data_IF_831089618993
#
_entry.id   IF_831089618993
#
_cell.length_a   1.000
_cell.length_b   1.000
_cell.length_c   1.000
_cell.angle_alpha   90.00
_cell.angle_beta   90.00
_cell.angle_gamma   90.00
#
_symmetry.space_group_name_H-M   'P 1'
#
loop_
_entity.id
_entity.type
_entity.pdbx_description
1 polymer ?
#
# COMPACT_ATOMS: atom_id res chain seq x y z
N UNK A 1 -9.38 75.14 11.97
CA UNK A 1 -8.68 75.67 13.16
C UNK A 1 -7.73 74.18 13.57
N UNK A 2 -6.22 74.75 13.72
CA UNK A 2 -5.25 75.81 13.39
C UNK A 2 -3.72 74.36 13.27
N UNK A 3 -3.16 75.30 12.54
CA UNK A 3 -1.85 74.99 12.55
C UNK A 3 -0.57 74.24 12.96
N UNK A 4 0.41 73.40 12.68
CA UNK A 4 1.62 73.90 12.26
C UNK A 4 2.49 74.55 13.55
N UNK A 5 3.56 74.18 13.59
CA UNK A 5 5.06 74.46 14.02
C UNK A 5 6.26 73.37 13.59
N UNK A 6 6.71 73.58 13.57
CA UNK A 6 8.27 72.82 13.24
C UNK A 6 9.07 72.73 14.00
N UNK A 7 10.12 72.42 13.89
CA UNK A 7 11.83 72.94 14.19
C UNK A 7 12.56 71.51 13.89
N UNK A 8 12.92 71.20 13.20
CA UNK A 8 14.55 71.98 12.22
C UNK A 8 15.67 71.69 13.45
N UNK A 9 16.63 71.08 13.10
CA UNK A 9 18.13 71.00 12.28
C UNK A 9 19.03 70.41 11.87
N UNK A 10 19.75 70.66 11.43
CA UNK A 10 20.66 70.51 10.14
C UNK A 10 22.27 70.50 9.85
N UNK A 11 22.67 69.69 9.61
CA UNK A 11 24.05 69.56 9.41
C UNK A 11 24.82 68.50 9.05
N UNK A 12 25.06 68.66 7.81
CA UNK A 12 25.45 67.92 6.63
C UNK A 12 27.42 67.98 7.05
N UNK A 13 28.26 67.18 6.03
CA UNK A 13 28.15 66.56 5.43
C UNK A 13 29.39 65.26 5.19
N UNK A 14 29.63 64.21 4.60
CA UNK A 14 30.75 64.15 3.37
C UNK A 14 30.35 63.13 2.78
N UNK A 15 30.96 63.08 1.44
CA UNK A 15 31.46 62.68 0.08
C UNK A 15 31.37 61.74 0.12
N UNK A 16 31.92 60.51 -0.66
CA UNK A 16 32.51 59.46 -1.55
C UNK A 16 32.25 58.48 -2.17
N UNK A 17 32.02 58.74 -4.14
CA UNK A 17 31.86 58.20 -5.18
C UNK A 17 32.67 57.41 -5.38
N UNK A 18 32.98 56.19 -6.24
CA UNK A 18 32.83 56.84 -7.68
C UNK A 18 31.78 54.99 -8.18
N UNK A 19 30.45 55.21 -9.37
CA UNK A 19 30.35 55.71 -10.59
C UNK A 19 30.93 54.60 -11.92
N UNK A 20 30.84 53.68 -12.05
CA UNK A 20 30.92 53.17 -13.86
C UNK A 20 29.36 53.38 -14.30
N UNK A 21 28.99 53.39 -15.21
CA UNK A 21 29.24 54.01 -16.49
C UNK A 21 28.27 53.51 -17.56
N UNK A 22 27.31 54.29 -18.29
CA UNK A 22 27.08 53.91 -19.70
C UNK A 22 27.94 54.31 -20.26
N UNK A 23 27.72 53.64 -22.04
CA UNK A 23 26.21 54.29 -22.45
C UNK A 23 26.32 53.19 -23.78
N UNK A 24 25.64 53.72 -25.10
CA UNK A 24 23.71 54.30 -25.35
C UNK A 24 23.47 53.44 -26.60
N UNK A 25 22.31 53.90 -26.84
CA UNK A 25 21.32 54.04 -27.70
C UNK A 25 21.65 53.08 -29.10
N UNK A 26 19.80 52.50 -29.65
CA UNK A 26 19.87 52.49 -30.76
C UNK A 26 20.55 51.19 -31.62
N UNK A 27 18.93 49.87 -31.70
CA UNK A 27 18.94 49.58 -33.46
C UNK A 27 17.75 48.89 -33.16
N UNK A 28 16.64 48.95 -33.73
CA UNK A 28 14.90 48.60 -33.79
C UNK A 28 15.56 47.21 -34.64
N UNK A 29 15.33 46.03 -34.04
CA UNK A 29 14.90 44.64 -35.13
C UNK A 29 13.41 44.18 -34.85
N UNK A 30 12.40 43.99 -35.58
CA UNK A 30 11.55 42.99 -34.84
C UNK A 30 11.67 41.85 -35.53
N UNK A 31 11.72 40.56 -34.47
CA UNK A 31 11.33 39.32 -35.06
C UNK A 31 10.40 38.68 -34.20
N UNK A 32 9.63 38.34 -34.36
CA UNK A 32 8.25 37.68 -34.34
C UNK A 32 8.69 36.40 -33.39
N UNK A 33 8.75 36.06 -32.19
CA UNK A 33 8.64 35.33 -31.75
C UNK A 33 7.49 34.67 -31.03
N UNK A 34 7.40 33.10 -31.04
CA UNK A 34 6.27 32.36 -30.89
C UNK A 34 6.11 32.47 -29.88
N UNK A 35 4.75 32.85 -28.95
CA UNK A 35 4.31 32.74 -27.34
C UNK A 35 4.00 31.41 -27.24
N UNK A 36 5.15 31.23 -26.49
CA UNK A 36 5.23 30.08 -25.22
C UNK A 36 4.05 30.16 -24.53
N UNK A 37 3.59 29.02 -24.54
CA UNK A 37 2.41 28.76 -23.66
C UNK A 37 2.80 28.20 -22.43
N UNK A 38 3.22 29.09 -21.40
CA UNK A 38 3.36 28.59 -19.90
C UNK A 38 2.27 27.55 -19.56
N UNK A 39 2.42 26.40 -19.84
CA UNK A 39 1.80 25.39 -19.17
C UNK A 39 1.83 25.44 -17.38
N UNK A 40 1.09 26.19 -17.30
CA UNK A 40 0.93 25.81 -15.20
C UNK A 40 0.57 24.46 -15.35
N UNK A 41 1.82 23.58 -15.11
CA UNK A 41 1.63 22.01 -15.14
C UNK A 41 1.93 22.34 -13.46
N UNK A 42 0.70 21.77 -13.06
CA UNK A 42 0.37 21.38 -11.49
C UNK A 42 1.22 20.19 -10.98
N UNK A 43 2.49 20.08 -10.57
CA UNK A 43 2.98 18.72 -9.74
C UNK A 43 2.16 18.24 -8.95
N UNK A 44 1.50 17.36 -9.55
CA UNK A 44 0.87 16.28 -8.30
C UNK A 44 2.16 15.65 -7.69
N UNK A 45 2.68 16.18 -6.84
CA UNK A 45 3.69 15.78 -5.68
C UNK A 45 2.87 14.29 -5.58
N UNK A 46 3.70 13.35 -5.03
CA UNK A 46 2.99 12.01 -5.09
C UNK A 46 3.20 12.19 -3.36
N UNK A 47 1.98 12.60 -2.56
CA UNK A 47 2.03 12.68 -1.02
C UNK A 47 2.09 11.25 -0.65
N UNK A 48 3.08 10.91 -0.41
CA UNK A 48 2.93 9.48 0.79
C UNK A 48 1.71 9.93 1.76
N UNK A 49 0.97 8.62 1.92
CA UNK A 49 -0.61 8.65 2.52
C UNK A 49 -0.14 8.57 3.82
N UNK A 50 -0.68 10.62 4.02
CA UNK A 50 -0.52 11.12 5.37
C UNK A 50 -0.83 10.45 6.91
N UNK A 51 -0.02 10.49 7.71
CA UNK A 51 -0.25 9.85 8.97
C UNK A 51 -1.57 10.07 9.12
N UNK A 52 -2.40 10.35 8.92
CA UNK A 52 -4.01 10.30 8.88
C UNK A 52 -4.48 9.12 8.41
N UNK A 53 -3.82 8.75 7.46
CA UNK A 53 -4.85 7.61 6.50
C UNK A 53 -4.32 6.57 7.12
N UNK A 54 -2.90 6.45 7.68
CA UNK A 54 -2.65 5.00 8.46
C UNK A 54 -3.36 4.98 9.77
N UNK A 55 -3.63 5.83 10.46
CA UNK A 55 -4.43 5.89 11.65
C UNK A 55 -5.65 5.32 11.19
N UNK A 56 -6.48 6.28 10.03
CA UNK A 56 -7.61 5.42 9.76
C UNK A 56 -7.39 4.20 9.48
N UNK A 57 -6.58 3.22 8.49
CA UNK A 57 -6.46 1.91 9.10
C UNK A 57 -6.49 0.92 9.95
N UNK A 58 -5.20 1.40 10.40
CA UNK A 58 -5.03 1.21 12.10
C UNK A 58 -6.28 0.83 12.81
N UNK A 59 -7.14 1.67 13.35
CA UNK A 59 -8.47 1.67 13.87
C UNK A 59 -9.50 0.85 13.04
N UNK A 60 -9.26 1.00 11.60
CA UNK A 60 -9.73 -0.17 11.28
C UNK A 60 -9.99 -1.49 11.23
N UNK A 61 -8.49 -1.88 11.15
CA UNK A 61 -7.92 -3.35 11.32
C UNK A 61 -8.10 -3.21 13.10
N UNK A 62 -7.87 -2.30 13.77
CA UNK A 62 -8.11 -2.76 15.06
C UNK A 62 -9.72 -3.64 15.95
N UNK A 63 -10.86 -2.85 15.31
CA UNK A 63 -11.90 -3.22 15.55
C UNK A 63 -12.13 -4.43 15.12
N UNK A 64 -11.18 -5.57 14.23
CA UNK A 64 -11.54 -6.94 13.82
C UNK A 64 -10.49 -7.26 14.76
N UNK A 65 -9.00 -6.85 15.27
CA UNK A 65 -8.24 -7.66 15.80
C UNK A 65 -7.22 -6.49 16.77
N UNK A 66 -7.83 -6.27 18.04
CA UNK A 66 -7.58 -5.53 18.75
C UNK A 66 -6.11 -5.61 19.74
N UNK A 67 -5.44 -6.93 18.74
CA UNK A 67 -3.71 -7.30 19.31
C UNK A 67 -2.93 -6.50 18.13
N UNK A 68 -3.34 -6.01 17.29
CA UNK A 68 -2.87 -4.85 16.12
C UNK A 68 -1.82 -4.31 17.00
N UNK A 69 -0.38 -4.27 15.99
CA UNK A 69 0.38 -3.23 16.12
C UNK A 69 0.90 -2.51 15.33
N UNK A 70 1.26 -3.03 13.79
CA UNK A 70 1.47 -2.09 12.79
C UNK A 70 0.81 -2.90 11.46
N UNK A 71 0.48 -1.89 10.59
CA UNK A 71 0.27 -2.28 9.00
C UNK A 71 1.42 -2.68 8.03
N UNK A 72 1.65 -4.12 7.79
CA UNK A 72 2.78 -4.42 6.36
C UNK A 72 2.53 -4.01 5.16
N UNK A 73 1.30 -4.27 4.97
CA UNK A 73 1.15 -4.02 3.36
C UNK A 73 -0.38 -3.74 3.62
N UNK A 74 -0.83 -2.83 2.70
CA UNK A 74 -2.59 -2.34 2.35
C UNK A 74 -2.78 -2.63 0.46
N UNK A 75 -3.79 -3.22 0.53
CA UNK A 75 -4.64 -3.68 -0.87
C UNK A 75 -5.45 -3.27 -0.94
N UNK A 76 -6.04 -2.24 -1.75
CA UNK A 76 -6.89 -1.51 -2.01
C UNK A 76 -8.36 -2.50 -2.23
N UNK A 77 -7.91 -3.78 -3.01
CA UNK A 77 -8.92 -4.09 -3.80
C UNK A 77 -8.47 -5.80 -3.98
N UNK A 78 -9.12 -6.34 -3.41
CA UNK A 78 -9.11 -8.01 -3.44
C UNK A 78 -10.22 -8.54 -2.95
N UNK A 79 -10.22 -9.71 -3.95
CA UNK A 79 -11.62 -10.68 -4.01
C UNK A 79 -11.00 -11.94 -3.80
N UNK A 80 -11.97 -12.38 -2.22
CA UNK A 80 -12.17 -14.02 -1.97
C UNK A 80 -12.52 -15.24 -3.03
N UNK A 81 -11.98 -15.83 -3.50
CA UNK A 81 -12.56 -17.04 -4.03
C UNK A 81 -12.38 -18.46 -3.15
N UNK A 82 -13.20 -19.05 -3.72
CA UNK A 82 -13.11 -20.43 -2.60
C UNK A 82 -12.61 -21.76 -3.82
N UNK A 83 -12.06 -22.56 -3.66
CA UNK A 83 -11.86 -23.79 -4.47
C UNK A 83 -13.36 -25.00 -4.21
N UNK A 84 -14.21 -25.12 -5.33
CA UNK A 84 -15.17 -26.50 -4.76
C UNK A 84 -14.85 -27.35 -6.01
N UNK A 85 -14.24 -28.51 -4.77
CA UNK A 85 -13.90 -30.12 -5.71
C UNK A 85 -14.94 -30.75 -5.96
N UNK A 86 -16.11 -30.57 -5.57
CA UNK A 86 -16.60 -31.64 -6.61
C UNK A 86 -16.93 -31.20 -7.84
N UNK A 87 -17.33 -29.63 -8.38
CA UNK A 87 -17.24 -29.30 -9.90
C UNK A 87 -16.19 -29.34 -10.00
N UNK A 88 -14.52 -29.05 -9.62
CA UNK A 88 -13.46 -28.59 -9.68
C UNK A 88 -13.26 -27.26 -10.18
N UNK A 89 -13.97 -26.34 -9.63
CA UNK A 89 -13.92 -24.79 -10.10
C UNK A 89 -13.59 -23.88 -8.96
N UNK A 90 -13.38 -22.70 -9.51
CA UNK A 90 -13.43 -21.60 -8.52
C UNK A 90 -14.56 -20.64 -8.63
N UNK A 91 -15.12 -20.74 -7.52
CA UNK A 91 -16.34 -19.88 -7.00
C UNK A 91 -15.64 -18.11 -6.42
N UNK A 92 -16.20 -17.68 -6.76
CA UNK A 92 -16.41 -16.34 -6.10
C UNK A 92 -17.60 -16.01 -4.62
N UNK A 93 -16.65 -15.42 -3.87
CA UNK A 93 -17.40 -15.47 -2.40
C UNK A 93 -17.96 -13.96 -2.68
N UNK A 94 -18.67 -13.25 -1.80
CA UNK A 94 -19.08 -11.87 -1.32
C UNK A 94 -18.27 -11.09 -0.57
N UNK A 95 -16.93 -11.94 -0.20
CA UNK A 95 -15.90 -11.15 0.50
C UNK A 95 -14.83 -10.23 -0.30
N UNK A 96 -15.10 -9.07 -1.15
CA UNK A 96 -14.58 -8.30 -1.55
C UNK A 96 -14.23 -6.76 -0.96
N UNK A 97 -12.84 -6.69 -0.60
CA UNK A 97 -12.66 -4.97 -0.02
C UNK A 97 -11.13 -4.58 -0.45
N UNK A 98 -10.51 -4.64 0.91
CA UNK A 98 -9.29 -4.10 1.12
C UNK A 98 -8.73 -5.25 2.29
N UNK A 99 -7.24 -5.65 1.48
CA UNK A 99 -6.35 -6.49 2.24
C UNK A 99 -5.76 -5.43 3.47
N UNK A 100 -5.53 -5.82 4.08
CA UNK A 100 -4.33 -5.67 5.47
C UNK A 100 -3.75 -6.60 6.12
N UNK A 101 -2.10 -6.38 5.54
CA UNK A 101 -1.20 -7.15 6.32
C UNK A 101 -0.26 -6.64 7.78
N UNK A 102 -0.09 -7.71 8.82
CA UNK A 102 -0.27 -6.83 9.79
C UNK A 102 0.65 -7.67 10.59
N UNK A 103 1.11 -6.74 12.00
CA UNK A 103 1.54 -7.41 12.86
C UNK A 103 0.77 -6.95 14.02
N UNK A 104 0.88 -8.44 15.27
CA UNK A 104 -0.03 -7.85 16.23
C UNK A 104 1.56 -8.50 17.87
N UNK A 105 0.73 -7.97 19.06
CA UNK A 105 0.89 -8.76 19.97
C UNK A 105 0.52 -9.83 20.28
N UNK A 106 1.06 -11.04 19.96
CA UNK A 106 0.80 -12.38 20.16
C UNK A 106 1.80 -13.44 19.66
N UNK A 107 1.59 -14.87 20.43
CA UNK A 107 2.11 -16.15 19.89
C UNK A 107 2.27 -15.86 18.54
N UNK A 108 1.15 -16.22 17.58
CA UNK A 108 0.85 -15.60 15.83
C UNK A 108 0.79 -14.31 15.91
N UNK A 109 2.58 -13.79 15.63
CA UNK A 109 2.74 -12.31 15.75
C UNK A 109 2.45 -11.43 14.34
N UNK A 110 1.82 -12.33 13.21
CA UNK A 110 0.99 -11.74 12.33
C UNK A 110 -0.02 -12.29 11.82
N UNK A 111 -0.69 -11.42 11.27
CA UNK A 111 -2.14 -12.11 10.37
C UNK A 111 -2.60 -11.04 9.22
N UNK A 112 -3.41 -11.38 8.37
CA UNK A 112 -3.99 -10.72 7.41
C UNK A 112 -5.60 -10.36 7.71
N UNK A 113 -5.98 -9.57 6.83
CA UNK A 113 -7.92 -9.10 7.01
C UNK A 113 -8.09 -8.61 5.48
N UNK A 114 -9.19 -9.46 5.41
CA UNK A 114 -9.63 -8.60 3.72
C UNK A 114 -11.37 -8.34 4.50
N UNK A 115 -11.05 -6.97 4.69
CA UNK A 115 -11.94 -6.25 5.56
C UNK A 115 -13.04 -5.67 3.93
N UNK A 116 -14.23 -6.57 4.58
CA UNK A 116 -15.13 -6.33 3.13
C UNK A 116 -16.05 -4.59 3.44
N UNK A 117 -15.97 -4.72 1.62
CA UNK A 117 -16.94 -3.32 1.97
C UNK A 117 -18.39 -3.54 1.62
N UNK A 118 -18.77 -4.90 1.10
CA UNK A 118 -20.04 -4.84 1.15
C UNK A 118 -20.78 -5.28 1.94
N UNK A 119 -20.05 -6.05 2.65
CA UNK A 119 -20.88 -6.17 4.62
C UNK A 119 -20.13 -6.25 5.77
N UNK A 120 -20.58 -6.76 7.04
CA UNK A 120 -19.51 -7.03 7.93
C UNK A 120 -18.97 -7.90 8.06
N UNK A 121 -19.04 -9.18 6.74
CA UNK A 121 -18.41 -10.09 7.10
C UNK A 121 -17.17 -10.32 6.12
N UNK A 122 -16.13 -10.47 7.21
CA UNK A 122 -14.95 -9.96 6.95
C UNK A 122 -13.99 -11.58 6.57
N UNK A 123 -13.35 -11.94 5.63
CA UNK A 123 -11.78 -12.99 5.82
C UNK A 123 -10.91 -12.62 6.96
N UNK A 124 -10.99 -12.99 8.22
CA UNK A 124 -9.85 -12.64 8.77
C UNK A 124 -8.41 -14.15 9.38
N UNK A 125 -7.54 -14.22 9.06
CA UNK A 125 -6.39 -15.21 9.37
C UNK A 125 -5.40 -14.94 9.87
N UNK A 126 -4.94 -15.96 10.93
CA UNK A 126 -3.63 -15.80 11.03
C UNK A 126 -2.07 -16.23 10.20
N UNK A 127 -1.00 -15.91 10.33
CA UNK A 127 0.28 -16.89 9.93
C UNK A 127 0.69 -17.67 10.59
N UNK A 128 0.42 -18.99 10.05
CA UNK A 128 0.79 -19.40 10.88
C UNK A 128 2.04 -20.40 10.49
N UNK A 129 2.81 -20.72 11.46
CA UNK A 129 4.68 -21.89 10.96
C UNK A 129 4.32 -22.61 10.18
N UNK A 130 4.77 -22.71 8.79
CA UNK A 130 4.26 -23.76 7.94
C UNK A 130 3.30 -23.11 7.02
N UNK A 131 2.67 -22.09 7.25
CA UNK A 131 1.37 -21.34 6.36
C UNK A 131 1.57 -21.27 5.17
N UNK A 132 1.53 -22.22 4.21
CA UNK A 132 1.89 -21.95 2.73
C UNK A 132 1.15 -21.00 1.64
N UNK A 133 1.45 -20.22 0.89
CA UNK A 133 1.04 -19.24 0.20
C UNK A 133 2.00 -19.71 -1.13
N UNK A 134 0.67 -19.26 -2.25
CA UNK A 134 0.94 -20.12 -3.84
C UNK A 134 0.80 -18.64 -4.85
N UNK A 135 1.53 -18.13 -5.48
CA UNK A 135 1.00 -16.77 -6.09
C UNK A 135 0.92 -17.95 -7.63
N UNK A 136 -0.18 -17.50 -8.00
CA UNK A 136 -0.37 -17.99 -9.28
C UNK A 136 -0.71 -16.82 -10.55
N UNK A 137 -0.40 -16.10 -10.90
CA UNK A 137 -1.10 -14.40 -11.73
C UNK A 137 -1.18 -13.65 -10.73
N UNK A 138 -2.63 -13.35 -11.09
CA UNK A 138 -3.29 -12.32 -9.92
C UNK A 138 -3.42 -12.59 -8.33
N UNK A 139 -3.05 -14.27 -8.39
CA UNK A 139 -4.03 -15.11 -7.24
C UNK A 139 -2.71 -15.25 -6.00
N UNK A 140 -3.04 -15.27 -5.04
CA UNK A 140 -2.55 -16.08 -3.88
C UNK A 140 -3.29 -16.97 -2.98
N UNK A 141 -3.07 -18.34 -3.39
CA UNK A 141 -3.54 -19.53 -3.05
C UNK A 141 -3.17 -20.15 -1.45
N UNK A 142 -4.29 -20.59 -0.53
CA UNK A 142 -3.72 -20.34 0.46
C UNK A 142 -4.92 -21.69 1.22
N UNK A 143 -4.54 -22.03 2.35
CA UNK A 143 -5.63 -22.28 3.24
C UNK A 143 -6.16 -21.95 4.42
N UNK A 144 -7.06 -22.30 5.07
CA UNK A 144 -7.19 -21.50 6.05
C UNK A 144 -6.56 -22.31 7.30
N UNK A 145 -6.01 -22.17 8.11
CA UNK A 145 -5.77 -23.24 9.93
C UNK A 145 -6.88 -23.87 9.69
N UNK A 146 -8.35 -23.07 9.78
CA UNK A 146 -9.66 -24.06 10.68
C UNK A 146 -10.01 -24.87 9.76
N UNK A 147 -9.67 -24.78 8.38
CA UNK A 147 -10.32 -25.58 7.40
C UNK A 147 -9.37 -25.75 6.33
N UNK A 148 -8.46 -26.88 6.74
CA UNK A 148 -7.40 -27.40 5.75
C UNK A 148 -7.85 -28.27 4.69
N UNK A 149 -9.19 -28.45 4.38
CA UNK A 149 -9.45 -29.28 3.36
C UNK A 149 -10.06 -28.72 2.26
N UNK A 150 -10.37 -27.05 2.73
CA UNK A 150 -10.56 -26.17 1.51
C UNK A 150 -9.27 -25.30 1.15
N UNK A 151 -9.79 -24.68 -0.14
CA UNK A 151 -8.77 -24.11 -0.89
C UNK A 151 -9.07 -22.80 -0.69
N UNK A 152 -8.72 -21.60 -1.02
CA UNK A 152 -8.80 -20.41 -1.40
C UNK A 152 -7.92 -19.42 -1.97
N UNK A 153 -8.23 -18.67 -2.94
CA UNK A 153 -8.07 -17.52 -3.73
C UNK A 153 -8.13 -16.28 -3.10
N UNK A 154 -6.96 -15.31 -3.08
CA UNK A 154 -7.18 -14.40 -2.88
C UNK A 154 -6.81 -13.46 -4.52
N UNK A 155 -7.41 -12.71 -5.23
CA UNK A 155 -7.22 -12.36 -6.44
C UNK A 155 -7.18 -10.75 -6.45
N UNK A 156 -5.93 -10.14 -6.78
CA UNK A 156 -5.20 -9.07 -7.12
C UNK A 156 -5.53 -7.97 -8.04
N UNK A 157 -5.78 -7.07 -7.86
CA UNK A 157 -5.81 -5.96 -9.17
C UNK A 157 -4.95 -5.90 -10.41
N UNK A 158 -3.76 -6.19 -9.86
CA UNK A 158 -2.45 -6.38 -10.99
C UNK A 158 -1.60 -7.97 -10.56
N UNK A 159 -0.81 -8.74 -11.54
CA UNK A 159 0.09 -9.60 -10.68
C UNK A 159 0.94 -9.11 -9.86
N UNK A 160 1.49 -8.06 -10.06
CA UNK A 160 2.22 -7.18 -8.98
C UNK A 160 2.19 -7.63 -7.58
N UNK A 161 0.81 -6.82 -7.16
CA UNK A 161 0.57 -6.98 -5.90
C UNK A 161 0.37 -8.58 -5.29
N UNK A 162 -0.52 -9.17 -6.24
CA UNK A 162 -0.35 -10.95 -5.59
C UNK A 162 1.14 -11.48 -5.47
N UNK A 163 2.24 -11.18 -6.16
CA UNK A 163 3.85 -11.75 -6.06
C UNK A 163 4.01 -10.81 -4.85
N UNK A 164 3.99 -9.67 -4.87
CA UNK A 164 4.49 -8.60 -3.41
C UNK A 164 3.81 -9.48 -2.48
N UNK A 165 2.62 -9.22 -2.52
CA UNK A 165 1.99 -9.80 -0.99
C UNK A 165 2.06 -10.91 -0.47
N UNK A 166 1.86 -12.09 -1.66
CA UNK A 166 2.37 -13.50 -1.32
C UNK A 166 3.28 -13.83 -1.09
N UNK A 167 4.98 -13.22 -1.78
CA UNK A 167 5.72 -13.47 -1.29
C UNK A 167 5.92 -13.00 0.19
N UNK A 168 5.31 -11.76 0.48
CA UNK A 168 5.59 -11.20 2.03
C UNK A 168 4.80 -12.34 3.22
N UNK A 169 3.37 -12.83 2.67
CA UNK A 169 3.22 -13.83 3.60
C UNK A 169 3.80 -15.23 4.15
N UNK A 170 4.58 -15.60 2.87
CA UNK A 170 5.52 -16.73 2.56
C UNK A 170 6.72 -16.37 3.61
N UNK A 171 7.14 -15.32 3.34
CA UNK A 171 8.49 -14.74 4.62
C UNK A 171 7.58 -14.98 5.98
N UNK A 172 7.00 -14.46 6.31
CA UNK A 172 6.17 -14.29 7.55
C UNK A 172 5.75 -15.62 8.33
N UNK A 173 5.10 -16.56 7.47
CA UNK A 173 5.54 -17.87 7.64
C UNK A 173 6.40 -18.50 8.28
N UNK A 174 7.95 -18.33 7.45
CA UNK A 174 8.93 -18.90 7.60
C UNK A 174 9.64 -18.45 8.91
N UNK A 175 8.97 -16.91 9.23
CA UNK A 175 10.07 -16.47 10.34
C UNK A 175 9.44 -16.79 11.62
N UNK A 176 7.84 -17.65 11.53
CA UNK A 176 6.75 -18.11 12.79
C UNK A 176 7.63 -19.01 13.13
N UNK A 177 8.01 -19.86 12.75
CA UNK A 177 8.91 -20.76 12.90
C UNK A 177 10.03 -20.95 13.39
N UNK A 178 10.89 -20.06 13.66
CA UNK A 178 12.12 -19.56 13.54
C UNK A 178 12.48 -18.91 15.91
N UNK A 179 11.21 -18.50 16.11
CA UNK A 179 10.84 -17.69 17.10
C UNK A 179 11.28 -18.10 18.65
N UNK A 180 11.49 -19.49 19.32
CA UNK A 180 12.01 -20.18 19.79
C UNK A 180 12.94 -20.84 19.74
N UNK A 181 13.66 -20.39 20.98
CA UNK A 181 14.94 -20.33 21.02
C UNK A 181 15.54 -22.66 21.54
N UNK A 182 16.46 -22.42 21.42
CA UNK A 182 17.32 -23.91 21.80
C UNK A 182 16.18 -25.09 21.76
N UNK A 183 16.71 -26.30 21.03
CA UNK A 183 17.04 -27.53 21.28
C UNK A 183 15.60 -28.62 21.36
N UNK A 184 14.73 -28.61 20.24
CA UNK A 184 14.19 -29.84 20.15
C UNK A 184 13.45 -30.24 18.73
N UNK A 185 14.24 -31.24 17.89
CA UNK A 185 13.83 -31.41 16.46
C UNK A 185 12.21 -31.83 16.91
N UNK A 186 11.31 -30.99 16.77
CA UNK A 186 10.02 -31.81 16.16
C UNK A 186 9.92 -31.28 15.05
N UNK A 187 9.65 -32.09 13.87
CA UNK A 187 9.70 -32.09 12.41
C UNK A 187 8.03 -31.41 12.16
N UNK A 188 7.98 -30.27 11.82
CA UNK A 188 6.69 -29.43 11.52
C UNK A 188 5.74 -30.39 10.54
N UNK A 189 4.84 -30.72 11.42
CA UNK A 189 3.34 -31.60 11.06
C UNK A 189 3.15 -30.86 9.37
N UNK A 190 3.62 -31.89 8.36
CA UNK A 190 3.44 -30.61 7.49
C UNK A 190 1.68 -31.15 6.72
N UNK A 191 1.11 -29.97 6.93
CA UNK A 191 -0.31 -29.71 6.81
C UNK A 191 0.43 -28.64 5.22
N UNK A 192 1.28 -29.10 4.54
CA UNK A 192 1.82 -28.92 3.46
C UNK A 192 0.20 -28.94 2.68
N UNK A 193 0.20 -28.02 1.36
CA UNK A 193 -0.70 -28.40 0.38
C UNK A 193 0.15 -29.09 -0.14
N UNK A 194 -0.32 -30.47 -0.92
CA UNK A 194 0.68 -31.50 -2.13
C UNK A 194 1.10 -30.61 -3.25
N UNK A 195 2.16 -30.39 -3.78
CA UNK A 195 2.48 -29.81 -4.47
C UNK A 195 1.73 -29.87 -6.18
N UNK A 196 1.12 -31.48 -6.36
CA UNK A 196 0.31 -31.96 -7.25
C UNK A 196 -1.27 -31.62 -6.95
N UNK A 197 -1.59 -31.51 -5.54
CA UNK A 197 -3.18 -31.54 -5.35
C UNK A 197 -3.80 -29.89 -5.15
N UNK A 198 -3.37 -28.34 -5.56
CA UNK A 198 -3.76 -27.70 -5.63
C UNK A 198 -4.13 -27.49 -7.32
N UNK A 199 -5.48 -27.12 -7.58
CA UNK A 199 -5.98 -26.88 -8.68
C UNK A 199 -5.62 -25.28 -9.59
N UNK A 200 -5.11 -25.40 -10.74
CA UNK A 200 -4.84 -23.96 -10.86
C UNK A 200 -6.22 -23.21 -11.64
N UNK A 201 -6.10 -21.87 -11.40
CA UNK A 201 -7.07 -21.08 -11.39
C UNK A 201 -7.41 -21.04 -12.77
N UNK A 202 -8.66 -21.86 -13.50
CA UNK A 202 -8.73 -21.31 -14.97
C UNK A 202 -8.66 -20.74 -15.77
N UNK A 203 -7.38 -20.36 -16.80
CA UNK A 203 -7.60 -18.58 -17.89
C UNK A 203 -8.53 -18.28 -18.20
N UNK A 204 -9.67 -18.86 -18.23
CA UNK A 204 -11.11 -18.94 -18.82
C UNK A 204 -11.79 -18.20 -17.43
N UNK A 205 -11.63 -17.96 -16.08
CA UNK A 205 -11.76 -17.97 -15.20
C UNK A 205 -11.68 -16.61 -14.64
N UNK A 206 -10.16 -16.40 -15.14
CA UNK A 206 -9.61 -14.92 -14.82
C UNK A 206 -10.16 -13.80 -14.91
N UNK A 207 -11.20 -13.61 -14.66
CA UNK A 207 -12.48 -12.19 -15.05
C UNK A 207 -11.92 -11.30 -13.43
N UNK A 208 -11.51 -11.52 -12.56
CA UNK A 208 -11.44 -10.56 -11.68
C UNK A 208 -10.97 -9.28 -11.55
N UNK A 209 -11.17 -8.71 -12.67
CA UNK A 209 -11.24 -7.38 -12.73
C UNK A 209 -11.44 -6.59 -14.26
N UNK A 210 -12.40 -7.89 -15.40
CA UNK A 210 -13.14 -7.01 -16.51
C UNK A 210 -14.08 -6.79 -15.97
N UNK A 211 -14.45 -5.42 -15.57
CA UNK A 211 -15.17 -4.28 -15.51
C UNK A 211 -15.22 -3.23 -16.94
#
# INVERSE_FOLDING_TARGET
MSVLVEHKENTTPDNSRPNCGGPPSSTSVIKRGVRERQKVESSAESRAPGDGAKKMNIMAVERVDPGLCDILSTVPQVVLYQYESNSNTWERTSIEGTLFIYSRTSALSHGFVLLNRLSSDNLQEMVHPGSEYRVQGQFVLFKKHSDADKVYGLCFSTPLLSSTNGYLLTSLSNQAGTSNGAGHRSAPLSVGMRSQSVPSFPQSQVQCMKL
#
